data_IF_259624318222
#
_entry.id   IF_259624318222
#
_cell.length_a   1.000
_cell.length_b   1.000
_cell.length_c   1.000
_cell.angle_alpha   90.00
_cell.angle_beta   90.00
_cell.angle_gamma   90.00
#
_symmetry.space_group_name_H-M   'P 1'
#
loop_
_entity.id
_entity.type
_entity.pdbx_description
1 polymer ?
#
# COMPACT_ATOMS: atom_id res chain seq x y z
N UNK A 1 33.98 17.79 9.85
CA UNK A 1 32.70 18.50 9.52
C UNK A 1 32.16 17.29 9.46
N UNK A 2 31.30 16.47 10.57
CA UNK A 2 30.40 15.13 10.41
C UNK A 2 28.81 15.69 10.04
N UNK A 3 28.46 15.04 8.98
CA UNK A 3 27.11 14.80 8.85
C UNK A 3 26.73 13.86 9.06
N UNK A 4 25.50 14.04 9.99
CA UNK A 4 24.65 12.86 10.18
C UNK A 4 23.82 12.81 9.48
N UNK A 5 23.09 11.79 8.63
CA UNK A 5 22.11 11.55 7.29
C UNK A 5 21.36 10.53 8.63
N UNK A 6 20.97 10.73 9.59
CA UNK A 6 19.25 10.60 10.50
C UNK A 6 18.37 11.11 9.96
N UNK A 7 17.77 10.40 8.68
CA UNK A 7 16.31 10.41 7.88
C UNK A 7 15.58 9.10 8.67
N UNK A 8 15.39 9.34 9.58
CA UNK A 8 14.55 8.71 11.29
C UNK A 8 12.87 9.12 10.15
N UNK A 9 12.31 7.74 9.92
CA UNK A 9 10.67 7.74 9.65
C UNK A 9 10.30 9.42 10.15
N UNK A 10 9.83 10.34 9.68
CA UNK A 10 8.98 11.65 9.54
C UNK A 10 7.75 10.93 9.81
N UNK A 11 7.12 10.47 10.97
CA UNK A 11 5.62 9.91 11.17
C UNK A 11 5.43 11.45 11.68
N UNK A 12 4.59 12.11 11.00
CA UNK A 12 3.84 12.77 10.72
C UNK A 12 2.25 12.51 11.28
N UNK A 13 1.65 11.90 12.19
CA UNK A 13 0.62 11.70 12.60
C UNK A 13 -0.20 13.21 12.11
N UNK A 14 -1.36 13.13 11.11
CA UNK A 14 -2.17 14.09 10.56
C UNK A 14 -3.17 13.27 9.95
N UNK A 15 -4.10 13.07 10.68
CA UNK A 15 -6.01 12.59 10.81
C UNK A 15 -6.55 14.00 10.04
N UNK A 16 -7.56 13.25 9.18
CA UNK A 16 -8.03 14.06 7.88
C UNK A 16 -7.72 14.10 7.15
N UNK A 17 -6.53 13.50 6.25
CA UNK A 17 -7.13 13.24 4.37
C UNK A 17 -7.09 12.22 3.83
N UNK A 18 -7.93 12.29 2.85
CA UNK A 18 -7.91 11.19 1.92
C UNK A 18 -6.91 11.21 1.42
N UNK A 19 -5.32 10.76 1.79
CA UNK A 19 -3.79 10.64 0.92
C UNK A 19 -4.31 9.86 0.09
N UNK A 20 -4.11 10.63 -1.09
CA UNK A 20 -3.78 10.22 -2.76
C UNK A 20 -2.73 8.63 -1.94
N UNK A 21 -3.41 7.61 -1.66
CA UNK A 21 -2.79 6.56 -1.86
C UNK A 21 -1.75 5.99 -2.91
N UNK A 22 -0.30 6.39 -3.08
CA UNK A 22 0.52 6.25 -4.09
C UNK A 22 0.79 4.96 -4.66
N UNK A 23 -0.81 4.43 -5.13
CA UNK A 23 -0.80 2.63 -5.69
C UNK A 23 0.59 2.61 -6.49
N UNK A 24 1.31 3.36 -7.47
CA UNK A 24 2.16 3.42 -7.94
C UNK A 24 3.48 3.43 -7.89
N UNK A 25 3.61 3.49 -6.28
CA UNK A 25 5.31 4.31 -5.64
C UNK A 25 6.13 2.37 -5.21
N UNK A 26 5.26 1.52 -5.27
CA UNK A 26 5.59 0.37 -5.07
C UNK A 26 6.43 -0.30 -5.81
N UNK A 27 6.09 -0.11 -7.49
CA UNK A 27 6.66 -0.58 -8.76
C UNK A 27 7.72 0.18 -8.69
N UNK A 28 8.09 1.58 -8.28
CA UNK A 28 9.49 2.15 -8.31
C UNK A 28 9.99 1.75 -7.29
N UNK A 29 9.61 1.42 -6.09
CA UNK A 29 10.86 1.10 -5.03
C UNK A 29 11.44 0.04 -5.04
N UNK A 30 10.31 -0.84 -5.55
CA UNK A 30 10.46 -2.58 -5.29
C UNK A 30 11.39 -3.01 -6.45
N UNK A 31 12.37 -3.46 -6.63
CA UNK A 31 13.13 -4.24 -7.74
C UNK A 31 11.52 -5.40 -8.32
N UNK A 32 11.58 -5.86 -9.48
CA UNK A 32 10.41 -6.55 -10.33
C UNK A 32 10.57 -7.85 -9.85
N UNK A 33 11.70 -8.31 -9.51
CA UNK A 33 11.82 -9.43 -8.96
C UNK A 33 11.17 -9.93 -7.71
N UNK A 34 10.77 -8.77 -6.88
CA UNK A 34 10.17 -8.73 -5.43
C UNK A 34 8.36 -8.36 -6.01
N UNK A 35 7.83 -8.13 -6.75
CA UNK A 35 6.72 -8.12 -7.20
C UNK A 35 5.94 -9.13 -6.26
N UNK A 36 4.84 -8.50 -5.69
CA UNK A 36 3.61 -9.20 -5.85
C UNK A 36 2.56 -8.94 -5.19
N UNK A 37 1.04 -9.32 -5.17
CA UNK A 37 0.53 -8.68 -4.85
C UNK A 37 0.35 -8.82 -3.13
N UNK A 38 0.73 -10.07 -2.55
CA UNK A 38 0.90 -9.73 -1.03
C UNK A 38 1.88 -8.91 -0.42
N UNK A 39 2.63 -8.60 -1.14
CA UNK A 39 3.86 -7.47 -0.22
C UNK A 39 3.38 -6.64 -0.54
N UNK A 40 2.95 -5.80 -1.87
CA UNK A 40 1.91 -5.09 -2.22
C UNK A 40 0.66 -4.06 -1.16
N UNK A 41 -0.02 -5.53 -1.38
CA UNK A 41 -1.15 -5.56 -0.30
C UNK A 41 -0.86 -5.17 1.54
N UNK A 42 -0.13 -6.32 1.95
CA UNK A 42 0.45 -5.43 3.11
C UNK A 42 1.11 -4.26 3.39
N UNK A 43 1.72 -4.01 2.48
CA UNK A 43 2.44 -2.66 2.28
C UNK A 43 1.15 -1.50 2.82
N UNK A 44 0.28 -1.49 1.47
CA UNK A 44 -0.97 -0.56 1.63
C UNK A 44 -1.84 -0.76 2.99
N UNK A 45 -2.08 -1.96 3.92
CA UNK A 45 -2.86 -1.95 4.48
C UNK A 45 -1.72 -1.39 6.54
N UNK A 46 -0.57 -1.86 5.99
CA UNK A 46 0.29 -1.20 7.31
C UNK A 46 0.29 0.00 7.09
N UNK A 47 0.24 0.53 6.20
CA UNK A 47 0.59 2.58 5.84
C UNK A 47 -0.87 3.23 5.74
N UNK A 48 -1.64 2.97 5.63
CA UNK A 48 -2.69 3.55 4.68
C UNK A 48 -4.04 2.99 5.52
N UNK A 49 -4.76 3.30 6.27
CA UNK A 49 -5.72 3.35 7.25
C UNK A 49 -6.83 3.37 6.02
N UNK A 50 -7.46 4.14 5.22
CA UNK A 50 -8.11 4.13 4.24
C UNK A 50 -7.73 3.10 2.83
N UNK A 51 -7.14 2.26 2.93
CA UNK A 51 -6.47 1.20 1.53
C UNK A 51 -8.14 0.62 1.33
N UNK A 52 -8.35 0.90 0.42
CA UNK A 52 -9.71 -0.31 -0.04
C UNK A 52 -9.22 -1.41 -1.08
N UNK A 53 -9.70 -2.63 -0.68
CA UNK A 53 -9.25 -3.89 -1.21
C UNK A 53 -9.52 -3.90 -2.89
N UNK A 54 -10.74 -3.09 -3.44
CA UNK A 54 -11.44 -3.08 -4.69
C UNK A 54 -10.04 -2.44 -5.29
N UNK A 55 -9.84 -1.28 -4.95
CA UNK A 55 -9.18 -0.12 -5.45
C UNK A 55 -7.63 -0.60 -5.77
N UNK A 56 -7.11 -1.29 -4.38
CA UNK A 56 -5.62 -2.02 -4.60
C UNK A 56 -5.83 -2.96 -5.54
N UNK A 57 -6.54 -3.49 -5.58
CA UNK A 57 -6.54 -4.94 -6.89
C UNK A 57 -6.50 -4.23 -7.84
N UNK A 58 -7.37 -3.18 -8.19
CA UNK A 58 -7.66 -2.88 -9.71
C UNK A 58 -6.26 -1.78 -10.34
N UNK A 59 -5.59 -1.38 -9.21
CA UNK A 59 -4.51 -0.64 -9.10
C UNK A 59 -3.13 -1.75 -9.92
N UNK A 60 -3.13 -2.34 -9.07
CA UNK A 60 -1.69 -3.26 -9.36
C UNK A 60 -1.92 -4.05 -10.28
N UNK A 61 -3.23 -4.57 -10.93
CA UNK A 61 -3.19 -5.13 -12.17
C UNK A 61 -3.59 -3.92 -13.43
N UNK A 62 -3.39 -3.24 -13.19
CA UNK A 62 -3.41 -1.88 -14.56
C UNK A 62 -1.95 -1.83 -14.56
N UNK A 63 -1.33 -1.65 -13.57
CA UNK A 63 -0.34 -1.45 -13.65
C UNK A 63 0.93 -2.58 -14.32
N UNK A 64 0.76 -3.52 -14.05
CA UNK A 64 0.83 -4.86 -14.52
C UNK A 64 0.54 -4.62 -16.29
N UNK A 65 -0.43 -4.80 -16.35
CA UNK A 65 -1.07 -4.51 -18.05
C UNK A 65 -0.24 -3.50 -18.72
N UNK A 66 -0.21 -2.21 -17.89
CA UNK A 66 0.51 -1.18 -18.83
C UNK A 66 1.93 -1.76 -18.99
N UNK A 67 2.76 -2.21 -18.28
CA UNK A 67 3.99 -2.24 -18.21
C UNK A 67 3.61 -3.71 -19.12
N UNK A 68 3.09 -4.78 -19.26
CA UNK A 68 3.27 -6.00 -20.00
C UNK A 68 2.52 -5.06 -21.65
N UNK A 69 2.26 -4.12 -22.01
CA UNK A 69 2.06 -3.57 -23.48
C UNK A 69 2.70 -2.59 -24.02
N UNK A 70 3.84 -2.35 -22.98
CA UNK A 70 4.51 -1.45 -23.21
C UNK A 70 6.13 -1.58 -23.80
N UNK A 71 6.36 -1.63 -25.06
CA UNK A 71 7.22 -2.05 -25.83
C UNK A 71 9.05 -1.26 -25.29
N UNK A 72 8.78 -0.43 -24.89
CA UNK A 72 9.96 0.23 -24.25
C UNK A 72 10.62 0.04 -23.02
N UNK A 73 9.49 -1.53 -22.58
CA UNK A 73 10.17 -1.94 -21.12
C UNK A 73 11.38 -2.69 -21.58
N UNK A 74 12.28 -3.94 -20.47
CA UNK A 74 12.75 -4.58 -21.37
C UNK A 74 12.03 -6.04 -21.39
N UNK A 75 12.04 -6.63 -22.19
CA UNK A 75 11.25 -8.67 -22.03
C UNK A 75 10.78 -9.05 -20.84
N UNK A 76 12.28 -9.22 -19.83
CA UNK A 76 12.43 -10.09 -18.47
C UNK A 76 10.85 -9.04 -17.61
N UNK A 77 11.43 -7.95 -17.86
CA UNK A 77 10.12 -7.02 -16.60
C UNK A 77 8.99 -7.16 -17.18
N UNK A 78 8.54 -7.67 -18.66
CA UNK A 78 7.22 -7.75 -19.10
C UNK A 78 6.84 -8.92 -19.07
N UNK A 79 7.80 -10.29 -18.73
CA UNK A 79 7.63 -11.61 -18.67
C UNK A 79 6.71 -11.77 -17.31
N UNK A 80 7.47 -10.48 -16.61
CA UNK A 80 7.11 -10.94 -14.98
C UNK A 80 5.71 -10.23 -15.16
N UNK A 81 5.66 -9.41 -15.33
CA UNK A 81 4.23 -8.60 -15.41
C UNK A 81 3.45 -10.00 -15.68
N UNK A 82 3.29 -10.10 -17.21
CA UNK A 82 2.93 -11.29 -17.68
C UNK A 82 2.42 -12.15 -16.71
N UNK A 83 3.44 -13.06 -16.10
CA UNK A 83 3.15 -14.16 -15.19
C UNK A 83 2.46 -13.83 -14.17
N UNK A 84 2.28 -12.91 -13.77
CA UNK A 84 1.77 -11.93 -12.14
C UNK A 84 0.71 -12.04 -12.58
N UNK A 85 -0.06 -11.40 -13.95
CA UNK A 85 -1.57 -11.37 -14.42
C UNK A 85 -2.24 -13.18 -14.29
N UNK A 86 -1.34 -13.68 -14.97
CA UNK A 86 -1.72 -15.27 -15.27
C UNK A 86 -2.10 -15.79 -14.03
N UNK A 87 -1.26 -15.44 -13.21
CA UNK A 87 -1.94 -16.06 -11.48
C UNK A 87 -2.52 -15.25 -10.39
N UNK A 88 -3.42 -14.09 -11.11
CA UNK A 88 -4.01 -13.09 -10.27
C UNK A 88 -4.93 -13.46 -9.92
N UNK A 89 -5.78 -14.81 -9.92
CA UNK A 89 -6.82 -15.53 -9.53
C UNK A 89 -6.34 -16.59 -8.07
N UNK A 90 -5.69 -16.77 -8.63
CA UNK A 90 -4.33 -17.74 -6.82
C UNK A 90 -3.93 -16.66 -5.77
N UNK A 91 -3.35 -15.40 -6.01
CA UNK A 91 -3.14 -14.41 -5.66
C UNK A 91 -3.96 -13.79 -5.15
N UNK A 92 -5.27 -12.92 -5.65
CA UNK A 92 -6.19 -12.69 -5.08
C UNK A 92 -6.79 -13.45 -4.07
N UNK A 93 -6.86 -14.89 -3.71
CA UNK A 93 -7.50 -15.84 -3.02
C UNK A 93 -6.56 -15.77 -1.77
N UNK A 94 -4.96 -15.94 -1.99
CA UNK A 94 -4.09 -15.50 -1.13
C UNK A 94 -4.41 -14.32 -0.20
N UNK A 95 -4.34 -12.79 -0.78
CA UNK A 95 -4.15 -11.81 -0.03
C UNK A 95 -5.86 -11.53 0.88
N UNK A 96 -7.08 -12.25 0.48
CA UNK A 96 -8.32 -12.19 1.17
C UNK A 96 -7.84 -12.34 2.39
N UNK A 97 -7.23 -13.22 3.12
CA UNK A 97 -7.08 -13.35 4.65
C UNK A 97 -6.31 -11.68 5.66
N UNK A 98 -5.44 -11.51 4.21
CA UNK A 98 -4.89 -9.92 4.66
C UNK A 98 -5.77 -9.13 5.09
N UNK A 99 -7.00 -8.89 4.00
CA UNK A 99 -8.31 -7.61 4.51
C UNK A 99 -9.06 -8.09 5.38
N UNK A 100 -9.49 -9.51 5.18
CA UNK A 100 -10.21 -9.93 6.70
C UNK A 100 -9.83 -9.29 8.04
N UNK A 101 -8.53 -9.72 8.19
CA UNK A 101 -7.54 -9.50 9.09
C UNK A 101 -7.67 -7.71 9.61
N UNK A 102 -7.48 -6.91 8.66
CA UNK A 102 -7.54 -5.82 8.82
C UNK A 102 -8.81 -5.23 8.99
N UNK A 103 -10.00 -5.17 8.52
CA UNK A 103 -11.63 -5.18 8.58
C UNK A 103 -11.46 -5.69 10.25
N UNK A 104 -11.45 -7.09 10.85
CA UNK A 104 -11.58 -7.26 12.34
C UNK A 104 -10.53 -5.87 13.48
N UNK A 105 -9.48 -5.51 12.97
CA UNK A 105 -8.90 -4.51 13.83
C UNK A 105 -9.30 -3.90 13.76
N UNK A 106 -9.67 -2.94 12.58
CA UNK A 106 -10.58 -1.78 12.42
C UNK A 106 -11.66 -1.65 13.10
N UNK A 107 -12.59 -2.51 13.73
CA UNK A 107 -13.88 -2.78 14.39
C UNK A 107 -13.61 -2.65 15.75
N UNK A 108 -12.38 -3.12 16.31
CA UNK A 108 -12.18 -3.43 17.89
C UNK A 108 -11.10 -1.51 18.15
N UNK A 109 -11.03 -0.86 17.22
CA UNK A 109 -10.74 -0.25 17.67
C UNK A 109 -11.34 0.96 18.44
N UNK A 110 -11.48 1.53 19.52
CA UNK A 110 -12.64 2.54 20.44
C UNK A 110 -11.84 3.73 19.21
N UNK A 111 -13.28 4.54 18.95
CA UNK A 111 -13.42 5.88 18.27
C UNK A 111 -12.26 6.93 19.40
N UNK A 112 -11.67 7.67 18.68
CA UNK A 112 -10.55 8.72 19.22
C UNK A 112 -11.17 9.60 20.48
N UNK A 113 -10.89 9.41 21.62
CA UNK A 113 -11.85 9.97 22.73
C UNK A 113 -11.23 11.58 22.69
N UNK A 114 -12.62 12.12 21.98
CA UNK A 114 -12.76 13.86 22.05
C UNK A 114 -11.54 14.37 23.14
N UNK A 115 -10.65 14.95 22.60
CA UNK A 115 -9.73 15.84 23.62
C UNK A 115 -10.47 16.83 24.31
N UNK A 116 -10.87 17.03 25.28
CA UNK A 116 -11.99 17.97 25.52
C UNK A 116 -10.75 19.01 25.90
N UNK A 117 -11.23 20.68 25.29
CA UNK A 117 -9.88 21.50 25.13
C UNK A 117 -10.82 21.68 26.66
N UNK A 118 -9.46 21.43 27.86
CA UNK A 118 -9.21 22.00 29.12
C UNK A 118 -9.40 23.48 29.31
N UNK A 119 -10.47 23.95 29.77
CA UNK A 119 -10.64 25.53 29.84
C UNK A 119 -9.79 25.28 31.19
N UNK A 120 -8.68 25.92 31.17
CA UNK A 120 -8.23 26.58 32.01
C UNK A 120 -8.99 27.61 32.73
N UNK A 121 -8.78 27.74 34.23
CA UNK A 121 -9.89 29.03 34.92
C UNK A 121 -8.69 28.87 35.65
N UNK A 122 -8.17 29.72 36.29
CA UNK A 122 -7.27 29.62 37.43
C UNK A 122 -5.98 30.86 37.37
#
# INVERSE_FOLDING_TARGET
MTAISNTAFDIQVNSFVCVNIPYIKYFKLCSYENWSLHYYVSMLIKNYKFAEKKEAHRSFYKVLHNIKNDLSISQDVRDIAQNLIKNSKADIKNVNSLWEKAIKEKKILPPPVPVLPSSFTG
#
